data_IF_238507600236
#
_entry.id   IF_238507600236
#
_cell.length_a   1.000
_cell.length_b   1.000
_cell.length_c   1.000
_cell.angle_alpha   90.00
_cell.angle_beta   90.00
_cell.angle_gamma   90.00
#
_symmetry.space_group_name_H-M   'P 1'
#
loop_
_entity.id
_entity.type
_entity.pdbx_description
1 polymer ?
#
# COMPACT_ATOMS: atom_id res chain seq x y z
N UNK A 1 1.44 -9.44 -23.57
CA UNK A 1 0.61 -9.82 -21.69
C UNK A 1 1.34 -10.64 -21.16
N UNK A 2 1.43 -10.08 -19.99
CA UNK A 2 2.18 -10.59 -18.63
C UNK A 2 1.70 -12.02 -17.79
N UNK A 3 1.19 -12.34 -18.66
CA UNK A 3 0.95 -14.04 -18.23
C UNK A 3 0.70 -15.18 -19.40
N UNK A 4 1.35 -16.73 -19.52
CA UNK A 4 1.43 -17.52 -19.99
C UNK A 4 0.21 -17.79 -20.69
N UNK A 5 -0.91 -18.08 -19.53
CA UNK A 5 -2.21 -19.02 -19.75
C UNK A 5 -3.30 -17.79 -18.74
N UNK A 6 -4.59 -17.78 -19.45
CA UNK A 6 -6.03 -17.25 -18.57
C UNK A 6 -6.46 -18.01 -19.36
N UNK A 7 -6.99 -19.04 -18.56
CA UNK A 7 -8.11 -20.09 -18.71
C UNK A 7 -9.49 -19.78 -17.92
N UNK A 8 -10.31 -19.61 -18.79
CA UNK A 8 -11.41 -19.58 -17.63
C UNK A 8 -11.98 -18.49 -17.21
N UNK A 9 -11.17 -17.64 -16.99
CA UNK A 9 -11.00 -16.25 -16.27
C UNK A 9 -11.28 -14.94 -17.62
N UNK A 10 -11.69 -14.10 -16.79
CA UNK A 10 -11.67 -12.57 -17.63
C UNK A 10 -11.06 -11.51 -16.49
N UNK A 11 -10.67 -9.79 -16.81
CA UNK A 11 -11.09 -9.13 -16.37
C UNK A 11 -11.98 -8.20 -16.37
N UNK A 12 -12.50 -7.90 -14.96
CA UNK A 12 -13.88 -7.26 -14.56
C UNK A 12 -13.99 -6.02 -13.97
N UNK A 13 -14.67 -5.32 -13.95
CA UNK A 13 -14.78 -4.39 -13.35
C UNK A 13 -15.35 -4.08 -11.60
N UNK A 14 -15.38 -3.40 -10.76
CA UNK A 14 -15.92 -2.97 -9.48
C UNK A 14 -17.19 -3.79 -9.12
N UNK A 15 -18.00 -3.45 -10.40
CA UNK A 15 -19.68 -3.80 -10.43
C UNK A 15 -19.85 -5.41 -10.83
N UNK A 16 -19.04 -6.19 -11.19
CA UNK A 16 -19.21 -7.39 -11.91
C UNK A 16 -18.67 -8.47 -10.90
N UNK A 17 -18.69 -9.16 -11.29
CA UNK A 17 -18.10 -10.80 -10.97
C UNK A 17 -18.09 -10.72 -9.22
N UNK A 18 -17.03 -10.86 -8.72
CA UNK A 18 -16.92 -10.99 -6.69
C UNK A 18 -16.92 -9.27 -6.76
N UNK A 19 -16.44 -8.33 -7.30
CA UNK A 19 -16.83 -6.82 -6.62
C UNK A 19 -15.33 -6.98 -6.57
N UNK A 20 -15.26 -6.02 -5.46
CA UNK A 20 -13.62 -4.97 -5.37
C UNK A 20 -12.84 -6.01 -4.68
N UNK A 21 -12.12 -6.91 -5.11
CA UNK A 21 -10.91 -7.64 -4.55
C UNK A 21 -10.09 -7.33 -3.71
N UNK A 22 -9.34 -6.24 -4.26
CA UNK A 22 -7.83 -5.70 -3.70
C UNK A 22 -8.44 -3.65 -4.05
N UNK A 23 -8.75 -3.63 -5.14
CA UNK A 23 -9.00 -2.30 -5.75
C UNK A 23 -8.97 -2.08 -7.25
N UNK A 24 -10.13 -1.53 -7.51
CA UNK A 24 -9.97 -1.52 -8.92
C UNK A 24 -11.09 -2.31 -9.59
N UNK A 25 -10.39 -2.86 -10.82
CA UNK A 25 -10.86 -4.18 -11.62
C UNK A 25 -9.77 -5.68 -10.86
N UNK A 26 -10.47 -6.71 -11.03
CA UNK A 26 -10.00 -7.87 -10.70
C UNK A 26 -9.86 -8.98 -11.83
N UNK A 27 -9.08 -10.13 -11.65
CA UNK A 27 -9.37 -11.07 -12.56
C UNK A 27 -10.19 -12.31 -11.92
N UNK A 28 -11.41 -12.26 -12.56
CA UNK A 28 -12.51 -13.05 -12.09
C UNK A 28 -12.65 -14.67 -13.10
N UNK A 29 -12.82 -15.58 -12.38
CA UNK A 29 -12.71 -17.11 -12.92
C UNK A 29 -14.04 -17.42 -12.86
N UNK A 30 -15.18 -17.63 -13.72
CA UNK A 30 -16.48 -18.29 -13.80
C UNK A 30 -16.81 -18.87 -15.26
N UNK A 31 -16.05 -19.38 -16.23
CA UNK A 31 -15.98 -20.30 -17.24
C UNK A 31 -15.99 -21.48 -16.94
N UNK A 32 -16.94 -22.10 -17.89
CA UNK A 32 -16.89 -23.64 -18.26
C UNK A 32 -15.03 -24.14 -18.65
N UNK A 33 -15.04 -25.64 -18.48
CA UNK A 33 -13.81 -26.36 -19.11
C UNK A 33 -12.73 -25.87 -17.74
N UNK A 34 -11.84 -25.19 -18.09
CA UNK A 34 -10.56 -25.06 -16.80
C UNK A 34 -10.50 -23.98 -16.48
N UNK A 35 -10.02 -23.72 -15.32
CA UNK A 35 -9.41 -22.60 -14.55
C UNK A 35 -8.27 -22.19 -14.11
N UNK A 36 -7.58 -21.58 -14.61
CA UNK A 36 -6.42 -21.39 -14.27
C UNK A 36 -5.62 -20.28 -14.63
N UNK A 37 -4.82 -19.46 -13.79
CA UNK A 37 -3.58 -18.50 -14.51
C UNK A 37 -2.48 -18.96 -14.34
N UNK A 38 -1.98 -18.97 -15.31
CA UNK A 38 -0.23 -18.83 -15.60
C UNK A 38 1.22 -18.31 -15.61
N UNK A 39 1.81 -18.07 -15.09
CA UNK A 39 2.95 -16.85 -15.37
C UNK A 39 3.96 -17.59 -16.26
N UNK A 40 4.63 -16.57 -17.17
CA UNK A 40 5.91 -17.29 -17.90
C UNK A 40 6.56 -17.75 -16.85
N UNK A 41 7.51 -18.43 -17.18
CA UNK A 41 9.20 -18.64 -16.57
C UNK A 41 9.80 -17.62 -15.71
N UNK A 42 9.80 -17.25 -14.49
CA UNK A 42 10.43 -16.39 -13.97
C UNK A 42 11.90 -17.06 -13.23
N UNK A 43 12.92 -16.05 -13.69
CA UNK A 43 13.57 -16.44 -12.74
C UNK A 43 13.17 -15.60 -10.86
N UNK A 44 13.47 -17.01 -10.09
CA UNK A 44 13.09 -17.03 -8.71
C UNK A 44 13.88 -17.32 -7.55
N UNK A 45 15.34 -17.23 -8.68
CA UNK A 45 16.41 -17.37 -7.78
C UNK A 45 16.41 -16.41 -6.07
N UNK A 46 16.60 -15.33 -6.86
CA UNK A 46 16.26 -14.09 -5.54
C UNK A 46 15.26 -13.83 -5.27
N UNK A 47 13.88 -14.37 -5.78
CA UNK A 47 12.76 -13.85 -5.37
C UNK A 47 12.85 -14.50 -3.87
N UNK A 48 11.95 -13.69 -2.64
CA UNK A 48 11.79 -14.09 -1.31
C UNK A 48 9.95 -14.79 -1.53
N UNK A 49 8.93 -13.63 -1.81
CA UNK A 49 7.34 -14.00 -1.60
C UNK A 49 6.98 -14.27 -2.76
N UNK A 50 5.80 -14.66 -2.54
CA UNK A 50 4.70 -14.28 -3.36
C UNK A 50 3.50 -13.61 -2.74
N UNK A 51 3.06 -12.81 -3.36
CA UNK A 51 1.75 -12.21 -2.62
C UNK A 51 0.71 -11.81 -3.60
N UNK A 52 -0.60 -11.89 -2.64
CA UNK A 52 -1.85 -11.40 -3.97
C UNK A 52 -3.28 -11.52 -3.17
N UNK A 53 -4.38 -10.59 -3.70
CA UNK A 53 -5.54 -10.75 -2.83
C UNK A 53 -6.33 -11.99 -3.76
N UNK A 54 -6.95 -12.64 -2.88
CA UNK A 54 -8.32 -13.37 -3.44
C UNK A 54 -9.41 -13.47 -2.60
N UNK A 55 -10.75 -13.45 -3.43
CA UNK A 55 -11.81 -13.78 -2.71
C UNK A 55 -12.53 -15.52 -3.67
N UNK A 56 -12.25 -16.84 -3.08
CA UNK A 56 -13.14 -17.72 -3.52
C UNK A 56 -14.82 -17.55 -2.96
N UNK A 57 -15.38 -17.56 -3.89
CA UNK A 57 -16.85 -17.13 -3.37
C UNK A 57 -17.29 -16.26 -2.43
N UNK A 58 -18.54 -15.32 -2.66
CA UNK A 58 -19.00 -14.44 -1.98
C UNK A 58 -20.80 -14.37 -1.25
N UNK A 59 -21.78 -13.57 -1.15
CA UNK A 59 -23.00 -13.56 -0.90
C UNK A 59 -23.71 -13.24 -2.37
N UNK A 60 -22.98 -12.82 -3.30
CA UNK A 60 -23.77 -12.42 -4.65
C UNK A 60 -23.85 -13.71 -5.64
N UNK A 61 -25.23 -13.89 -6.40
CA UNK A 61 -24.87 -14.45 -7.12
C UNK A 61 -24.31 -14.63 -8.61
N UNK A 62 -23.19 -13.47 -8.42
CA UNK A 62 -22.24 -13.31 -9.30
C UNK A 62 -21.13 -13.93 -8.86
N UNK A 63 -20.71 -14.16 -7.97
CA UNK A 63 -19.47 -15.30 -7.20
C UNK A 63 -20.66 -16.11 -5.81
N UNK A 64 -21.03 -16.88 -6.33
CA UNK A 64 -21.26 -18.49 -5.59
C UNK A 64 -20.35 -18.75 -4.66
N UNK A 65 -20.81 -19.11 -3.67
CA UNK A 65 -19.68 -19.81 -2.82
C UNK A 65 -19.74 -21.58 -3.07
N UNK A 66 -18.68 -21.91 -2.93
CA UNK A 66 -17.85 -23.37 -3.27
C UNK A 66 -18.73 -24.11 -2.52
N UNK A 67 -19.05 -25.30 -2.53
CA UNK A 67 -20.02 -26.64 -1.71
C UNK A 67 -19.56 -27.76 -1.34
N UNK A 68 -18.59 -27.79 -1.53
CA UNK A 68 -17.33 -28.98 -0.98
C UNK A 68 -16.01 -28.31 -1.59
N UNK A 69 -15.17 -28.95 -0.69
CA UNK A 69 -13.44 -29.12 -0.09
C UNK A 69 -12.45 -28.87 -1.61
N UNK A 70 -13.35 -29.59 -2.36
CA UNK A 70 -12.09 -29.73 -3.88
C UNK A 70 -12.57 -28.55 -4.91
N UNK A 71 -13.37 -27.48 -4.41
CA UNK A 71 -13.69 -26.30 -5.35
C UNK A 71 -12.54 -25.54 -4.87
N UNK A 72 -11.75 -25.24 -3.78
CA UNK A 72 -10.87 -24.47 -3.19
C UNK A 72 -9.75 -24.09 -4.93
N UNK A 73 -9.03 -22.96 -4.47
CA UNK A 73 -8.16 -22.89 -5.40
C UNK A 73 -6.69 -23.16 -5.04
N UNK A 74 -5.87 -24.18 -5.55
CA UNK A 74 -4.81 -24.17 -5.78
C UNK A 74 -3.69 -23.17 -6.34
N UNK A 75 -2.42 -22.84 -5.25
CA UNK A 75 -1.50 -22.19 -5.83
C UNK A 75 -0.41 -23.34 -5.73
N UNK A 76 0.57 -23.57 -7.27
CA UNK A 76 1.56 -24.20 -7.17
C UNK A 76 2.51 -23.77 -8.66
N UNK A 77 3.63 -24.19 -8.13
CA UNK A 77 4.85 -23.96 -8.81
C UNK A 77 5.84 -25.29 -9.64
N UNK A 78 6.33 -24.97 -10.88
CA UNK A 78 6.61 -25.69 -11.76
C UNK A 78 8.12 -25.34 -12.54
N UNK A 79 9.18 -26.42 -11.92
CA UNK A 79 10.97 -25.98 -12.46
C UNK A 79 10.99 -26.27 -13.69
N UNK A 80 10.00 -26.81 -14.09
CA UNK A 80 10.21 -27.73 -15.73
C UNK A 80 9.13 -27.25 -16.50
N UNK A 81 9.29 -26.43 -17.00
CA UNK A 81 7.93 -25.60 -17.73
C UNK A 81 6.64 -26.62 -17.81
N UNK A 82 6.35 -26.64 -16.33
CA UNK A 82 4.79 -26.98 -16.15
C UNK A 82 4.70 -28.53 -16.63
N UNK A 83 5.75 -29.38 -16.34
CA UNK A 83 5.23 -31.19 -16.57
C UNK A 83 4.77 -31.35 -15.29
N UNK A 84 5.45 -30.99 -14.05
CA UNK A 84 5.26 -31.64 -12.74
C UNK A 84 4.77 -30.18 -12.34
N UNK A 85 3.89 -29.91 -11.09
CA UNK A 85 3.22 -29.52 -10.34
C UNK A 85 3.47 -29.75 -8.60
N UNK A 86 4.11 -28.92 -8.28
CA UNK A 86 4.20 -28.93 -6.96
C UNK A 86 3.54 -28.14 -5.97
N UNK A 87 2.64 -28.57 -4.65
CA UNK A 87 1.90 -27.38 -4.21
C UNK A 87 2.69 -26.39 -3.58
N UNK A 88 2.30 -25.04 -2.97
CA UNK A 88 2.60 -24.03 -2.42
C UNK A 88 1.71 -24.15 -1.01
N UNK A 89 0.64 -23.66 -1.42
CA UNK A 89 -0.90 -23.50 -0.72
C UNK A 89 -2.09 -24.08 -1.22
N UNK A 90 -2.68 -24.47 -0.78
CA UNK A 90 -4.13 -24.63 -0.44
C UNK A 90 -5.03 -23.51 -0.30
N UNK A 91 -5.57 -23.07 -0.57
CA UNK A 91 -6.58 -22.01 -0.30
C UNK A 91 -7.74 -22.24 -0.02
N UNK A 92 -8.31 -22.41 1.18
CA UNK A 92 -9.48 -23.20 1.52
C UNK A 92 -10.82 -22.87 1.01
N UNK A 93 -11.91 -23.16 0.77
CA UNK A 93 -12.76 -22.78 -0.41
C UNK A 93 -13.67 -21.87 1.08
N UNK A 94 -14.03 -22.33 2.16
CA UNK A 94 -14.69 -21.40 3.01
C UNK A 94 -13.75 -20.25 4.00
N UNK A 95 -12.56 -20.47 3.85
CA UNK A 95 -11.66 -19.22 4.20
C UNK A 95 -11.70 -17.97 3.39
N UNK A 96 -12.22 -18.05 2.23
CA UNK A 96 -11.75 -16.83 1.08
C UNK A 96 -12.90 -16.31 0.70
N UNK A 97 -14.22 -16.74 1.49
CA UNK A 97 -15.51 -16.27 1.10
C UNK A 97 -15.88 -14.14 1.39
N UNK A 98 -15.17 -14.16 1.45
CA UNK A 98 -14.42 -12.27 1.68
C UNK A 98 -13.20 -12.11 1.11
N UNK A 99 -12.91 -11.20 0.25
CA UNK A 99 -11.30 -10.85 -0.20
C UNK A 99 -10.78 -10.75 1.29
N UNK A 100 -9.53 -11.58 0.33
CA UNK A 100 -8.07 -11.82 1.95
C UNK A 100 -7.19 -11.86 0.94
N UNK A 101 -6.20 -10.82 2.17
CA UNK A 101 -4.65 -11.26 1.64
C UNK A 101 -3.67 -12.43 1.67
N UNK A 102 -2.80 -12.67 1.28
CA UNK A 102 -2.48 -13.78 1.09
C UNK A 102 -0.50 -13.48 0.78
N UNK A 103 -0.23 -14.04 1.90
CA UNK A 103 1.83 -13.97 1.65
C UNK A 103 2.47 -15.22 2.10
N UNK A 104 2.89 -15.57 0.86
CA UNK A 104 3.60 -16.99 1.37
C UNK A 104 4.73 -16.75 1.16
N UNK A 105 5.72 -16.99 1.65
CA UNK A 105 7.72 -17.05 1.61
C UNK A 105 7.99 -18.15 0.80
N UNK A 106 8.58 -17.71 -0.42
CA UNK A 106 9.45 -18.98 -1.43
C UNK A 106 9.71 -19.96 -0.60
N UNK A 107 9.67 -21.19 -0.70
CA UNK A 107 10.21 -21.81 -0.73
C UNK A 107 11.54 -22.39 -1.36
N UNK A 108 13.23 -22.85 -0.93
CA UNK A 108 14.37 -22.75 -1.30
C UNK A 108 13.94 -24.01 -2.62
N UNK A 109 13.38 -24.95 -2.51
CA UNK A 109 12.93 -25.54 -3.82
C UNK A 109 12.16 -25.13 -5.01
N UNK A 110 11.46 -23.88 -5.06
CA UNK A 110 10.92 -22.87 -5.86
C UNK A 110 11.63 -21.85 -6.28
N UNK A 111 13.34 -21.67 -5.98
CA UNK A 111 13.76 -20.75 -6.18
C UNK A 111 14.98 -21.08 -7.31
N UNK A 112 14.64 -20.88 -8.42
CA UNK A 112 15.52 -21.68 -9.48
C UNK A 112 15.27 -20.47 -11.08
N UNK A 113 16.07 -20.68 -11.65
CA UNK A 113 16.41 -19.73 -12.50
C UNK A 113 14.83 -19.71 -13.85
N UNK A 114 14.15 -21.15 -13.71
CA UNK A 114 13.30 -21.20 -14.71
C UNK A 114 12.03 -21.61 -13.59
N UNK A 115 11.27 -20.82 -13.14
CA UNK A 115 9.98 -21.27 -12.06
C UNK A 115 8.93 -20.61 -12.81
N UNK A 116 7.60 -21.26 -12.95
CA UNK A 116 6.55 -20.82 -13.34
C UNK A 116 5.51 -20.81 -12.17
N UNK A 117 4.27 -20.16 -11.75
CA UNK A 117 3.45 -20.08 -10.74
C UNK A 117 2.07 -20.71 -11.26
N UNK A 118 1.10 -21.50 -11.00
CA UNK A 118 -0.57 -21.51 -11.57
C UNK A 118 -1.39 -21.51 -10.20
N UNK A 119 -2.58 -20.43 -10.56
CA UNK A 119 -3.47 -20.49 -9.91
C UNK A 119 -4.61 -21.85 -10.50
N UNK A 120 -5.29 -22.49 -9.80
CA UNK A 120 -6.07 -23.40 -10.05
C UNK A 120 -6.84 -24.06 -9.87
N UNK A 121 -8.36 -24.17 -9.96
CA UNK A 121 -9.36 -24.52 -9.20
C UNK A 121 -9.73 -25.89 -9.77
N UNK A 122 -9.46 -26.65 -9.08
CA UNK A 122 -10.01 -28.15 -9.75
C UNK A 122 -10.41 -29.08 -10.21
N UNK A 123 -12.20 -28.70 -9.26
CA UNK A 123 -12.95 -28.93 -9.43
C UNK A 123 -13.99 -27.68 -9.56
N UNK A 124 -15.44 -27.73 -9.68
CA UNK A 124 -16.23 -26.68 -10.01
C UNK A 124 -17.53 -27.17 -10.17
N UNK A 125 -18.77 -26.96 -9.85
CA UNK A 125 -20.16 -27.21 -10.22
C UNK A 125 -20.51 -26.84 -11.56
N UNK A 126 -19.84 -25.46 -12.06
CA UNK A 126 -20.13 -25.69 -13.90
C UNK A 126 -20.29 -24.38 -14.18
N UNK A 127 -19.95 -23.93 -15.21
CA UNK A 127 -19.91 -22.58 -15.59
C UNK A 127 -20.90 -21.63 -14.84
N UNK A 128 -20.56 -20.46 -14.38
CA UNK A 128 -20.90 -19.56 -13.33
C UNK A 128 -21.14 -20.27 -12.23
N UNK A 129 -20.57 -21.74 -11.38
CA UNK A 129 -20.52 -21.18 -10.12
C UNK A 129 -19.14 -21.90 -9.51
N UNK A 130 -19.10 -21.22 -8.29
CA UNK A 130 -18.02 -21.61 -7.42
C UNK A 130 -16.90 -20.33 -8.25
N UNK A 131 -17.31 -19.31 -8.16
CA UNK A 131 -16.17 -18.26 -9.04
C UNK A 131 -15.41 -17.78 -7.86
N UNK A 132 -14.27 -17.16 -8.39
CA UNK A 132 -13.11 -16.43 -7.44
C UNK A 132 -11.95 -15.71 -8.34
N UNK A 133 -12.01 -14.84 -7.73
CA UNK A 133 -11.08 -13.71 -8.19
C UNK A 133 -10.08 -13.35 -7.47
N UNK A 134 -9.11 -13.07 -8.36
CA UNK A 134 -7.34 -12.91 -7.58
C UNK A 134 -7.27 -11.55 -8.21
N UNK A 135 -6.63 -10.81 -7.45
CA UNK A 135 -5.98 -9.14 -7.72
C UNK A 135 -4.90 -9.02 -7.07
N UNK A 136 -3.73 -8.00 -7.56
CA UNK A 136 -2.54 -7.87 -6.65
C UNK A 136 -1.60 -8.66 -6.76
N UNK A 137 -1.42 -9.71 -7.97
CA UNK A 137 -0.40 -10.33 -7.56
C UNK A 137 0.88 -9.90 -7.61
N UNK A 138 2.35 -10.17 -6.72
CA UNK A 138 3.40 -9.89 -6.69
C UNK A 138 3.94 -11.07 -6.41
N UNK A 139 5.08 -11.38 -7.10
CA UNK A 139 6.35 -11.87 -7.06
C UNK A 139 7.37 -11.61 -6.91
N UNK A 140 8.27 -10.95 -5.99
CA UNK A 140 9.38 -10.62 -5.52
C UNK A 140 10.20 -10.39 -4.26
N UNK A 141 11.39 -9.96 -4.82
CA UNK A 141 12.49 -10.37 -3.64
C UNK A 141 12.27 -8.91 -3.24
N UNK A 142 12.36 -8.87 -1.47
CA UNK A 142 12.66 -7.67 -0.83
C UNK A 142 13.86 -6.63 -1.24
N UNK A 143 14.82 -7.10 -1.41
CA UNK A 143 15.89 -6.92 -1.96
C UNK A 143 15.51 -5.88 -3.35
N UNK A 144 14.96 -6.42 -4.12
CA UNK A 144 14.74 -5.62 -5.36
C UNK A 144 13.94 -4.09 -5.30
N UNK A 145 14.62 -3.61 -5.79
CA UNK A 145 13.88 -2.02 -5.56
C UNK A 145 13.13 -1.76 -7.12
N UNK A 146 12.00 -2.73 -7.57
CA UNK A 146 11.48 -2.21 -8.70
C UNK A 146 9.74 -2.18 -8.46
N UNK A 147 9.53 -1.01 -8.65
CA UNK A 147 8.68 -0.32 -8.88
C UNK A 147 7.30 -1.50 -9.62
N UNK A 148 6.01 -1.62 -9.07
CA UNK A 148 4.95 -2.30 -10.04
C UNK A 148 4.46 -1.06 -11.08
N UNK A 149 4.47 -1.35 -12.20
CA UNK A 149 3.95 -0.28 -13.26
C UNK A 149 2.68 0.06 -12.92
N UNK A 150 2.60 1.13 -12.56
CA UNK A 150 0.82 1.70 -12.73
C UNK A 150 0.60 2.35 -13.91
N UNK A 151 -0.62 1.59 -14.36
CA UNK A 151 -0.96 2.00 -15.60
C UNK A 151 -0.83 3.10 -16.09
N UNK A 152 -0.67 4.44 -15.35
CA UNK A 152 -0.43 6.05 -15.68
C UNK A 152 -0.30 6.28 -14.41
N UNK A 153 0.81 6.87 -14.30
CA UNK A 153 1.51 7.38 -12.37
C UNK A 153 0.69 8.76 -12.48
N UNK A 154 0.47 9.70 -11.54
CA UNK A 154 0.50 10.48 -11.50
C UNK A 154 1.67 11.66 -11.37
N UNK A 155 2.95 10.79 -11.14
CA UNK A 155 4.08 10.92 -11.26
C UNK A 155 4.84 10.70 -12.53
N UNK A 156 5.71 12.34 -12.80
CA UNK A 156 6.31 11.83 -13.91
C UNK A 156 7.39 11.24 -14.43
N UNK A 157 7.25 10.14 -15.78
CA UNK A 157 8.14 9.54 -15.89
C UNK A 157 9.79 10.04 -15.91
N UNK A 158 9.83 11.22 -16.65
CA UNK A 158 10.54 12.10 -16.65
C UNK A 158 11.72 12.07 -14.91
N UNK A 159 11.11 12.19 -14.12
CA UNK A 159 11.51 12.22 -12.97
C UNK A 159 11.86 10.62 -12.34
N UNK A 160 12.11 9.78 -13.01
CA UNK A 160 12.67 8.40 -12.91
C UNK A 160 13.88 8.29 -13.62
N UNK A 161 14.60 9.26 -14.49
CA UNK A 161 15.95 9.02 -14.90
C UNK A 161 16.82 10.69 -14.34
N UNK A 162 16.43 11.35 -13.90
CA UNK A 162 17.27 12.15 -13.54
C UNK A 162 18.47 11.77 -12.14
N UNK A 163 19.74 11.93 -12.73
CA UNK A 163 21.26 11.84 -11.72
C UNK A 163 20.34 12.10 -10.25
N UNK A 164 21.30 11.05 -9.32
CA UNK A 164 21.13 11.09 -8.03
C UNK A 164 21.36 12.40 -6.79
N UNK A 165 21.42 13.87 -7.80
CA UNK A 165 21.93 14.65 -7.19
C UNK A 165 21.10 15.71 -6.67
N UNK A 166 19.82 15.75 -7.05
CA UNK A 166 18.59 16.74 -6.80
C UNK A 166 17.73 16.11 -6.00
N UNK A 167 17.67 14.95 -5.82
CA UNK A 167 16.82 14.37 -5.26
C UNK A 167 17.01 12.77 -4.65
N UNK A 168 17.13 12.20 -3.61
CA UNK A 168 17.56 10.82 -2.96
C UNK A 168 16.45 9.72 -3.80
N UNK A 169 17.90 9.04 -4.00
CA UNK A 169 16.91 7.58 -4.95
C UNK A 169 16.05 6.74 -3.76
N UNK A 170 15.54 7.13 -2.81
CA UNK A 170 15.51 6.74 -1.95
C UNK A 170 13.59 6.82 -1.74
N UNK A 171 12.61 7.57 -2.40
CA UNK A 171 11.59 8.08 -2.36
C UNK A 171 10.61 7.17 -2.90
N UNK A 172 11.40 6.44 -4.31
CA UNK A 172 10.12 6.27 -5.41
C UNK A 172 10.91 4.11 -5.20
N UNK A 173 11.89 3.88 -4.37
CA UNK A 173 12.04 2.21 -3.88
C UNK A 173 11.92 2.51 -2.46
N UNK A 174 10.80 3.16 -2.24
CA UNK A 174 10.11 2.89 -0.94
C UNK A 174 8.49 1.91 -1.07
N UNK A 175 8.07 2.18 -2.43
CA UNK A 175 6.67 1.62 -2.25
C UNK A 175 6.87 0.48 -3.23
N UNK A 176 5.74 -0.73 -2.43
CA UNK A 176 5.49 -1.51 -2.81
C UNK A 176 4.37 -2.17 -3.80
N UNK A 177 2.91 -1.30 -3.84
CA UNK A 177 1.88 -1.63 -4.18
C UNK A 177 1.26 -0.24 -3.85
N UNK A 178 0.58 0.18 -5.29
CA UNK A 178 -0.04 1.61 -5.03
C UNK A 178 -1.28 1.25 -5.54
N UNK A 179 -2.54 1.42 -5.04
CA UNK A 179 -3.75 0.87 -5.50
C UNK A 179 -4.95 2.42 -5.47
N UNK A 180 -5.65 2.16 -6.87
CA UNK A 180 -6.24 2.95 -7.17
C UNK A 180 -5.64 5.11 -7.04
N UNK A 181 -4.25 4.85 -7.53
CA UNK A 181 -3.53 5.83 -7.82
C UNK A 181 -4.16 6.27 -8.84
N UNK A 182 -3.97 7.95 -9.35
CA UNK A 182 -4.30 8.60 -10.46
C UNK A 182 -5.82 8.82 -10.04
N UNK A 183 -6.03 10.33 -10.44
CA UNK A 183 -7.45 10.91 -10.66
C UNK A 183 -8.11 10.49 -12.14
N UNK A 184 -9.93 10.75 -11.99
CA UNK A 184 -10.38 10.75 -13.09
C UNK A 184 -9.47 12.25 -14.59
N UNK A 185 -10.03 12.09 -15.61
CA UNK A 185 -9.12 13.11 -16.71
C UNK A 185 -9.55 13.89 -16.42
N UNK A 186 -9.19 15.23 -16.21
CA UNK A 186 -9.40 16.74 -16.44
C UNK A 186 -9.77 17.54 -14.50
N UNK A 187 -9.47 16.64 -13.60
CA UNK A 187 -9.31 17.00 -12.38
C UNK A 187 -7.90 17.51 -12.25
N UNK A 188 -7.62 18.58 -10.97
CA UNK A 188 -6.66 18.91 -10.58
C UNK A 188 -7.11 18.64 -8.85
N UNK A 189 -5.63 18.44 -8.24
CA UNK A 189 -5.77 18.21 -6.52
C UNK A 189 -4.75 19.63 -5.80
N UNK A 190 -5.40 20.44 -5.00
CA UNK A 190 -5.33 21.15 -4.43
C UNK A 190 -3.71 22.10 -5.12
N UNK A 191 -3.55 22.32 -5.74
CA UNK A 191 -2.49 22.48 -6.51
C UNK A 191 -1.02 21.28 -6.18
N UNK A 192 -1.22 20.11 -6.35
CA UNK A 192 -0.57 19.52 -6.29
C UNK A 192 1.19 19.64 -6.78
N UNK A 193 2.17 19.09 -6.33
CA UNK A 193 3.40 19.50 -6.58
C UNK A 193 3.29 17.68 -8.04
N UNK A 194 4.42 18.11 -8.90
CA UNK A 194 4.43 17.37 -9.75
C UNK A 194 4.84 15.84 -8.83
N UNK A 195 5.48 16.30 -7.84
CA UNK A 195 5.98 14.68 -6.58
C UNK A 195 4.82 14.33 -6.37
N UNK A 196 3.55 14.74 -6.25
CA UNK A 196 2.68 14.35 -5.51
C UNK A 196 1.93 12.82 -5.88
N UNK A 197 1.69 11.65 -5.16
CA UNK A 197 1.28 11.43 -5.72
C UNK A 197 -0.79 11.23 -5.41
N UNK A 198 -1.57 10.88 -6.16
CA UNK A 198 -3.40 11.75 -5.92
C UNK A 198 -3.70 10.02 -5.85
N UNK A 199 -5.10 9.67 -4.81
CA UNK A 199 -5.54 8.32 -4.67
C UNK A 199 -6.72 8.65 -5.23
N UNK A 200 -7.37 8.29 -6.45
CA UNK A 200 -8.93 8.66 -6.58
C UNK A 200 -9.56 8.12 -7.86
N UNK A 201 -8.71 7.53 -8.85
CA UNK A 201 -8.93 7.13 -9.43
C UNK A 201 -10.26 6.42 -10.02
N UNK A 202 -10.68 5.72 -8.97
CA UNK A 202 -11.84 4.98 -9.19
C UNK A 202 -12.17 4.58 -7.90
N UNK A 203 -13.59 3.71 -8.04
CA UNK A 203 -14.13 3.42 -6.83
C UNK A 203 -13.22 2.43 -6.02
N UNK A 204 -13.46 1.92 -4.96
CA UNK A 204 -13.14 0.77 -4.08
C UNK A 204 -11.69 1.17 -3.32
N UNK A 205 -11.25 0.56 -2.54
CA UNK A 205 -10.21 1.09 -1.38
C UNK A 205 -8.50 1.89 -1.95
N UNK A 206 -8.08 3.06 -1.43
CA UNK A 206 -7.65 3.79 -1.77
C UNK A 206 -6.31 3.16 -1.01
N UNK A 207 -5.18 2.57 -1.18
CA UNK A 207 -3.89 3.02 -0.44
C UNK A 207 -2.03 2.88 -1.18
N UNK A 208 -1.49 3.63 -0.48
CA UNK A 208 -0.16 3.15 -0.78
C UNK A 208 0.60 1.88 0.11
N UNK A 209 1.35 1.48 -0.23
CA UNK A 209 2.00 0.50 0.78
C UNK A 209 3.33 0.47 0.27
N UNK A 210 4.18 0.45 1.65
CA UNK A 210 5.82 0.67 1.20
C UNK A 210 6.03 -0.84 1.28
N UNK A 211 7.32 -0.83 0.72
CA UNK A 211 8.05 -2.23 0.86
C UNK A 211 8.18 -2.49 2.36
N UNK A 212 8.77 -3.77 2.99
CA UNK A 212 9.85 -4.32 4.15
C UNK A 212 10.77 -2.92 4.67
N UNK A 213 10.74 -2.84 6.03
CA UNK A 213 11.43 -1.58 5.81
C UNK A 213 12.43 -2.01 6.91
N UNK A 214 13.96 -1.94 7.11
CA UNK A 214 14.83 -1.79 8.71
C UNK A 214 14.50 -0.69 9.40
N UNK A 215 14.39 -0.28 10.81
CA UNK A 215 14.22 0.87 10.85
C UNK A 215 15.21 0.95 11.95
N UNK A 216 15.48 2.09 12.64
CA UNK A 216 16.02 2.91 13.66
C UNK A 216 15.37 3.59 14.53
N UNK A 217 15.22 2.97 15.67
CA UNK A 217 14.64 3.79 16.63
C UNK A 217 15.12 5.77 16.80
N UNK A 218 14.32 6.24 16.79
CA UNK A 218 14.69 7.85 16.48
C UNK A 218 14.25 8.25 14.96
N UNK A 219 14.65 7.22 13.82
CA UNK A 219 14.37 7.86 12.25
C UNK A 219 12.86 8.41 12.52
N UNK A 220 12.74 9.67 11.77
CA UNK A 220 11.37 10.12 11.03
C UNK A 220 10.80 9.75 9.93
N UNK A 221 9.45 9.66 10.00
CA UNK A 221 8.48 9.07 8.93
C UNK A 221 7.76 10.47 8.51
N UNK A 222 8.26 11.43 7.90
CA UNK A 222 7.92 12.51 7.72
C UNK A 222 6.79 12.32 5.87
N UNK A 223 6.01 13.12 6.09
CA UNK A 223 4.91 13.46 4.68
C UNK A 223 3.98 14.62 4.35
N UNK A 224 3.44 14.83 3.46
CA UNK A 224 2.61 15.57 3.69
C UNK A 224 1.39 15.00 2.89
N UNK A 225 0.18 15.91 3.42
CA UNK A 225 -1.40 15.10 3.17
C UNK A 225 -2.67 16.25 2.98
N UNK A 226 -3.12 15.63 2.07
CA UNK A 226 -4.54 16.71 1.73
C UNK A 226 -5.40 15.69 1.43
N UNK A 227 -6.43 15.98 2.47
CA UNK A 227 -7.96 14.78 1.52
C UNK A 227 -8.87 15.77 1.28
N UNK A 228 -8.97 15.70 0.24
CA UNK A 228 -10.66 16.33 -0.49
C UNK A 228 -10.42 17.82 -1.29
N UNK A 229 -8.98 18.56 -1.12
CA UNK A 229 -8.65 19.56 -0.84
C UNK A 229 -10.39 20.38 -0.07
N UNK A 230 -10.69 19.97 1.10
CA UNK A 230 -11.87 20.17 2.01
C UNK A 230 -11.52 21.32 2.76
N UNK A 231 -12.43 22.49 3.03
CA UNK A 231 -12.05 23.14 4.57
C UNK A 231 -13.49 22.94 5.17
N UNK A 232 -14.42 22.09 5.00
CA UNK A 232 -15.02 21.91 6.33
C UNK A 232 -14.42 19.76 6.67
N UNK A 233 -14.70 19.93 7.57
CA UNK A 233 -14.89 18.50 8.68
C UNK A 233 -15.29 18.09 8.36
N UNK A 234 -14.81 16.28 7.58
CA UNK A 234 -15.90 15.14 7.78
C UNK A 234 -15.13 13.77 7.79
N UNK A 235 -15.84 13.37 8.74
CA UNK A 235 -15.81 11.93 9.58
C UNK A 235 -15.58 10.91 8.61
N UNK A 236 -16.50 11.02 7.40
CA UNK A 236 -16.32 10.14 6.30
C UNK A 236 -15.06 9.47 5.90
N UNK A 237 -14.78 8.27 5.35
CA UNK A 237 -13.63 7.81 4.89
C UNK A 237 -12.14 8.47 5.11
N UNK A 238 -11.60 8.62 6.41
CA UNK A 238 -10.36 9.07 6.99
C UNK A 238 -9.29 7.96 6.25
N UNK A 239 -8.18 8.74 5.71
CA UNK A 239 -6.72 8.23 5.61
C UNK A 239 -5.81 7.58 6.68
N UNK A 240 -5.91 6.71 6.64
CA UNK A 240 -5.15 6.03 8.06
C UNK A 240 -3.41 6.03 7.73
N UNK A 241 -2.91 6.02 8.43
CA UNK A 241 -1.37 5.93 8.76
C UNK A 241 -1.35 4.14 9.51
N UNK A 242 -0.67 3.51 8.56
CA UNK A 242 -0.94 2.08 9.88
C UNK A 242 0.53 1.53 9.16
N UNK A 243 0.49 0.59 10.15
CA UNK A 243 1.87 -0.34 10.19
C UNK A 243 1.42 -1.72 9.81
N UNK A 244 2.69 -2.55 9.72
CA UNK A 244 2.69 -4.41 9.79
C UNK A 244 4.01 -4.74 10.19
N UNK A 245 3.88 -5.46 10.77
CA UNK A 245 5.51 -6.42 11.18
C UNK A 245 5.09 -7.85 10.50
N UNK A 246 3.99 -8.18 10.07
CA UNK A 246 3.95 -9.60 9.37
C UNK A 246 3.71 -9.68 7.54
N UNK A 247 4.49 -8.48 7.02
CA UNK A 247 4.28 -8.45 5.65
C UNK A 247 2.91 -8.15 4.78
N UNK A 248 1.97 -7.22 6.16
CA UNK A 248 0.55 -6.81 5.10
C UNK A 248 -0.25 -7.93 5.77
N UNK A 249 -0.05 -9.11 6.54
CA UNK A 249 -1.42 -9.96 7.04
C UNK A 249 -2.08 -9.12 8.85
N UNK A 250 -1.21 -8.46 9.25
CA UNK A 250 -1.95 -7.97 9.88
C UNK A 250 -1.59 -6.17 10.51
N UNK A 251 -2.28 -5.21 10.65
CA UNK A 251 -2.16 -4.31 10.30
C UNK A 251 -2.66 -3.21 11.58
N UNK A 252 -1.84 -2.17 12.28
CA UNK A 252 -2.16 -1.54 13.54
C UNK A 252 -1.93 0.14 13.38
N UNK A 253 -2.22 1.03 13.59
CA UNK A 253 -2.06 2.48 13.38
C UNK A 253 -0.37 2.78 14.41
N UNK A 254 -0.24 3.54 13.26
CA UNK A 254 1.53 3.89 13.77
C UNK A 254 1.71 4.57 15.00
N UNK A 255 0.14 5.61 15.05
CA UNK A 255 0.14 6.24 16.82
C UNK A 255 -1.15 5.93 16.98
N UNK A 256 -1.78 5.59 18.57
CA UNK A 256 -2.87 5.36 18.69
C UNK A 256 -2.91 6.61 19.84
N UNK A 257 -4.47 6.69 19.63
CA UNK A 257 -5.09 8.00 20.17
C UNK A 257 -5.23 7.44 21.71
N UNK A 258 -4.43 8.65 22.40
CA UNK A 258 -4.29 8.48 23.92
C UNK A 258 -4.70 10.05 24.49
N UNK A 259 -5.99 9.99 25.41
CA UNK A 259 -6.40 10.80 26.06
C UNK A 259 -7.01 10.65 27.38
N UNK A 260 -7.68 11.56 28.33
CA UNK A 260 -7.57 11.77 29.42
C UNK A 260 -8.05 10.58 30.12
N UNK A 261 -9.29 9.82 29.44
CA UNK A 261 -10.32 9.23 30.11
C UNK A 261 -10.10 7.61 29.67
N UNK A 262 -8.92 7.61 28.05
CA UNK A 262 -8.45 6.18 27.96
C UNK A 262 -7.41 5.32 28.56
N UNK A 263 -8.53 4.70 29.77
CA UNK A 263 -8.00 3.56 30.76
C UNK A 263 -7.49 2.58 29.89
N UNK A 264 -7.07 1.66 30.47
CA UNK A 264 -6.66 0.81 30.34
C UNK A 264 -5.64 -0.24 28.84
N UNK A 265 -4.92 0.68 28.06
CA UNK A 265 -4.36 -0.22 26.74
C UNK A 265 -3.05 1.24 26.53
N UNK A 266 -1.90 1.06 27.71
CA UNK A 266 -1.02 1.62 27.66
C UNK A 266 -0.57 3.29 27.62
N UNK A 267 -1.86 3.71 27.95
CA UNK A 267 -1.77 5.10 28.34
C UNK A 267 -2.24 5.62 29.18
N UNK A 268 -1.73 6.24 30.12
CA UNK A 268 -2.31 6.50 31.40
C UNK A 268 -2.98 7.87 31.82
N UNK A 269 -3.16 8.75 30.17
CA UNK A 269 -4.27 10.04 30.37
C UNK A 269 -3.53 10.99 30.74
N UNK A 270 -2.46 10.66 30.74
CA UNK A 270 -1.98 12.52 31.66
C UNK A 270 -1.59 13.00 30.68
N UNK A 271 -1.47 14.47 31.18
CA UNK A 271 -1.22 15.53 30.43
C UNK A 271 -0.06 15.32 29.38
N UNK A 272 0.76 14.81 29.60
CA UNK A 272 2.17 14.99 29.01
C UNK A 272 2.36 13.66 27.46
N UNK A 273 1.30 13.17 27.76
CA UNK A 273 0.85 11.10 26.69
C UNK A 273 -0.33 11.78 26.32
N UNK A 274 -0.61 12.70 26.12
CA UNK A 274 -2.22 13.42 25.17
C UNK A 274 -1.32 13.20 23.81
N UNK A 275 -2.49 12.10 23.01
CA UNK A 275 -2.09 12.57 21.29
C UNK A 275 -3.18 12.11 20.41
N UNK A 276 -3.30 12.86 19.84
CA UNK A 276 -4.03 12.14 18.52
C UNK A 276 -3.60 10.79 17.80
N UNK A 277 -3.97 10.33 17.53
CA UNK A 277 -4.39 8.93 16.56
C UNK A 277 -3.81 9.38 15.32
N UNK A 278 -2.85 8.18 13.89
CA UNK A 278 -2.94 8.59 13.05
C UNK A 278 -3.84 8.30 12.56
N UNK A 279 -5.14 8.63 12.22
CA UNK A 279 -6.28 8.93 11.67
C UNK A 279 -6.64 10.31 11.23
N UNK A 280 -6.48 10.57 10.15
CA UNK A 280 -6.94 11.91 8.99
C UNK A 280 -8.33 12.11 8.69
N UNK A 281 -8.53 13.48 8.65
CA UNK A 281 -10.04 13.53 7.92
C UNK A 281 -9.96 14.59 6.79
N UNK A 282 -11.24 14.36 6.52
CA UNK A 282 -11.22 15.72 5.51
C UNK A 282 -11.51 17.01 6.25
N UNK A 283 -10.64 17.80 5.54
CA UNK A 283 -11.25 19.55 6.72
C UNK A 283 -10.35 19.31 7.38
N UNK A 284 -9.46 18.20 8.13
CA UNK A 284 -8.35 18.88 8.91
C UNK A 284 -7.64 19.83 8.43
N UNK A 285 -7.13 19.84 7.26
CA UNK A 285 -5.72 20.63 7.10
C UNK A 285 -6.62 20.96 5.56
N UNK A 286 -6.59 22.19 5.56
CA UNK A 286 -6.92 23.18 4.42
C UNK A 286 -5.74 22.99 2.98
N UNK A 287 -4.94 23.34 3.72
CA UNK A 287 -3.13 23.32 2.97
C UNK A 287 -2.62 21.59 2.95
N UNK A 288 -1.80 21.54 2.13
CA UNK A 288 -0.79 20.36 2.18
C UNK A 288 -0.14 20.29 3.39
N UNK A 289 -0.17 19.51 4.52
CA UNK A 289 0.36 19.81 5.80
C UNK A 289 1.22 18.25 5.75
N UNK A 290 2.33 18.98 6.01
CA UNK A 290 3.42 17.98 6.78
C UNK A 290 3.09 17.61 7.85
N UNK A 291 3.15 16.32 8.01
CA UNK A 291 3.46 15.24 8.91
C UNK A 291 4.63 14.66 9.28
N UNK A 292 4.79 14.94 10.61
CA UNK A 292 6.15 14.13 11.28
C UNK A 292 6.10 13.31 11.90
N UNK A 293 6.46 11.86 12.31
CA UNK A 293 6.61 11.03 13.56
C UNK A 293 7.68 11.05 13.62
N UNK A 294 8.13 11.00 15.03
CA UNK A 294 9.62 9.67 15.45
C UNK A 294 9.03 8.39 15.64
N UNK A 295 9.69 7.81 14.75
CA UNK A 295 9.83 6.24 14.96
C UNK A 295 10.49 5.84 16.26
N UNK A 296 9.24 5.18 17.20
CA UNK A 296 9.64 4.77 18.50
C UNK A 296 9.99 3.19 18.28
N UNK A 297 10.90 2.88 19.32
CA UNK A 297 11.80 1.69 19.83
C UNK A 297 10.42 0.54 19.14
N UNK A 298 9.44 0.43 19.41
CA UNK A 298 8.07 -0.91 19.61
C UNK A 298 8.43 -1.07 17.70
N UNK A 299 8.17 -0.03 17.07
CA UNK A 299 8.01 0.60 15.39
C UNK A 299 9.04 -0.62 14.78
N UNK A 300 10.37 0.12 15.46
CA UNK A 300 11.03 0.05 14.85
C UNK A 300 11.84 -1.97 15.48
N UNK A 301 11.23 -2.44 16.19
CA UNK A 301 11.66 -3.73 16.60
C UNK A 301 11.84 -5.15 16.13
N UNK A 302 11.49 -4.70 14.48
CA UNK A 302 11.21 -5.53 13.68
C UNK A 302 10.82 -5.12 11.85
N UNK A 303 11.25 -5.81 11.07
CA UNK A 303 10.98 -5.11 9.55
C UNK A 303 9.35 -4.59 9.86
N UNK A 304 9.16 -3.31 8.99
CA UNK A 304 8.45 -2.86 9.59
C UNK A 304 7.64 -2.70 8.00
N UNK A 305 6.54 -2.72 7.45
CA UNK A 305 5.81 -2.00 6.42
C UNK A 305 4.73 -0.98 6.92
N UNK A 306 4.72 -0.34 6.17
CA UNK A 306 3.92 1.35 6.15
C UNK A 306 2.69 1.10 5.15
N UNK A 307 1.25 1.51 5.69
CA UNK A 307 0.17 2.00 4.41
C UNK A 307 -0.40 3.12 5.12
N UNK A 308 -0.53 3.99 4.11
CA UNK A 308 -2.14 4.79 3.90
C UNK A 308 -3.01 4.50 3.49
N UNK A 309 -3.79 4.34 3.98
CA UNK A 309 -5.54 3.68 3.28
C UNK A 309 -6.42 4.56 3.73
N UNK A 310 -7.14 4.80 2.62
CA UNK A 310 -8.53 5.08 2.99
C UNK A 310 -9.97 3.74 2.51
N UNK A 311 -10.45 3.00 3.51
CA UNK A 311 -11.04 2.72 2.86
C UNK A 311 -12.75 3.11 2.43
N UNK A 312 -12.60 2.83 0.97
CA UNK A 312 -14.07 3.52 0.15
C UNK A 312 -15.35 2.24 -0.49
N UNK A 313 -14.60 0.75 -0.18
CA UNK A 313 -15.48 0.23 -0.76
C UNK A 313 -16.88 0.17 -0.32
N UNK A 314 -16.97 0.59 0.45
CA UNK A 314 -18.09 1.13 1.40
C UNK A 314 -18.94 1.55 1.64
N UNK A 315 -18.40 2.89 1.21
CA UNK A 315 -18.72 4.76 1.07
C UNK A 315 -18.90 4.59 -0.25
N UNK A 316 -19.73 5.70 -0.75
CA UNK A 316 -20.30 6.41 -2.26
C UNK A 316 -19.00 8.18 -2.02
N UNK A 317 -18.88 8.19 -3.24
CA UNK A 317 -18.03 9.67 -3.10
C UNK A 317 -17.21 10.31 -2.31
N UNK A 318 -16.69 9.05 -1.73
CA UNK A 318 -15.26 9.56 -1.13
C UNK A 318 -14.27 10.32 -1.83
N UNK A 319 -13.72 11.74 -0.60
CA UNK A 319 -13.04 12.68 -1.49
C UNK A 319 -11.40 11.61 -1.86
N UNK A 320 -10.58 12.45 -2.79
CA UNK A 320 -9.27 11.90 -2.84
C UNK A 320 -8.78 12.26 -2.13
N UNK A 321 -7.57 11.48 -1.94
CA UNK A 321 -6.46 12.15 -0.89
C UNK A 321 -5.13 11.79 -1.74
N UNK A 322 -4.41 12.90 -1.32
CA UNK A 322 -2.75 13.01 -1.90
C UNK A 322 -1.94 13.09 -0.61
N UNK A 323 -1.09 12.16 -1.50
CA UNK A 323 0.23 12.01 -0.48
C UNK A 323 1.88 12.41 -1.29
N UNK A 324 2.39 12.85 -0.85
CA UNK A 324 3.93 13.71 -1.20
C UNK A 324 5.03 13.75 0.07
N UNK A 325 5.80 13.98 -0.51
CA UNK A 325 7.21 14.42 0.07
C UNK A 325 7.33 13.01 1.10
N UNK A 326 7.00 11.52 0.71
CA UNK A 326 7.23 10.79 2.18
C UNK A 326 8.68 10.42 2.51
N UNK A 327 9.66 10.73 3.70
CA UNK A 327 10.54 10.88 3.68
C UNK A 327 10.35 9.51 5.00
N UNK A 328 11.37 8.14 4.97
CA UNK A 328 11.77 7.66 5.91
C UNK A 328 12.85 7.09 6.27
N UNK A 329 13.93 8.17 7.07
CA UNK A 329 15.20 7.58 7.56
C UNK A 329 15.33 8.65 8.59
N UNK A 330 16.99 8.57 8.63
CA UNK A 330 17.51 9.46 9.56
C UNK A 330 16.82 10.93 9.80
N UNK A 331 16.72 11.39 11.20
CA UNK A 331 16.34 12.82 11.49
C UNK A 331 17.09 13.67 10.81
N UNK A 332 16.84 15.26 10.36
CA UNK A 332 17.86 16.43 9.93
C UNK A 332 17.81 16.61 11.44
N UNK A 333 19.01 17.49 11.39
CA UNK A 333 19.24 18.15 12.55
C UNK A 333 17.88 19.35 13.19
N UNK A 334 18.00 18.90 14.67
CA UNK A 334 16.43 19.47 15.28
C UNK A 334 15.28 19.49 14.48
N UNK A 335 15.27 18.35 13.53
CA UNK A 335 13.86 18.43 12.70
C UNK A 335 13.98 19.65 11.86
N UNK A 336 14.22 20.33 11.46
CA UNK A 336 14.54 21.06 10.65
C UNK A 336 13.95 21.96 11.24
N UNK A 337 13.85 22.77 12.64
CA UNK A 337 12.91 23.19 13.82
C UNK A 337 11.41 23.14 12.93
N UNK A 338 10.98 22.01 12.65
CA UNK A 338 9.65 21.59 12.21
C UNK A 338 8.83 22.85 11.50
N UNK A 339 10.35 23.67 10.47
CA UNK A 339 9.80 24.64 9.06
C UNK A 339 10.57 24.16 8.31
N UNK A 340 10.55 22.77 7.68
CA UNK A 340 11.03 22.12 6.22
C UNK A 340 11.05 20.74 6.20
N UNK A 341 11.60 20.59 5.21
CA UNK A 341 10.91 19.19 4.84
C UNK A 341 12.63 18.31 4.74
N UNK A 342 12.68 17.51 5.27
CA UNK A 342 14.42 16.71 6.28
C UNK A 342 14.41 15.72 4.36
N UNK A 343 15.40 16.23 4.00
CA UNK A 343 15.70 15.27 2.42
C UNK A 343 17.52 15.02 2.31
N UNK A 344 17.28 13.48 3.00
CA UNK A 344 18.80 13.13 3.04
C UNK A 344 19.72 13.94 4.26
N UNK A 345 19.02 14.55 4.80
CA UNK A 345 20.02 14.61 6.20
C UNK A 345 19.90 16.56 6.32
N UNK A 346 19.64 16.55 5.32
CA UNK A 346 19.69 18.25 4.92
C UNK A 346 17.85 18.60 4.58
N UNK A 347 18.28 20.13 5.53
CA UNK A 347 16.66 21.03 5.67
C UNK A 347 16.52 22.31 4.63
N UNK A 348 15.51 21.50 3.89
CA UNK A 348 14.75 22.48 2.75
C UNK A 348 13.77 23.44 3.57
N UNK A 349 14.17 24.32 3.74
CA UNK A 349 13.19 25.73 4.70
C UNK A 349 11.93 26.06 4.10
N UNK A 350 10.61 25.74 4.59
CA UNK A 350 9.44 27.01 4.14
C UNK A 350 9.96 28.33 3.64
N UNK A 351 8.57 28.35 2.61
CA UNK A 351 8.82 30.39 3.21
C UNK A 351 9.30 31.04 4.00
N UNK A 352 10.01 32.03 4.13
CA UNK A 352 10.03 32.45 5.26
C UNK A 352 11.04 32.35 6.25
N UNK A 353 11.71 31.00 6.19
CA UNK A 353 12.98 30.73 6.52
C UNK A 353 14.20 30.67 5.80
N UNK A 354 15.49 30.26 6.59
CA UNK A 354 16.56 29.76 5.49
C UNK A 354 17.09 28.80 6.41
N UNK A 355 17.94 28.35 6.02
CA UNK A 355 18.98 27.32 5.97
C UNK A 355 20.79 28.16 7.18
N UNK A 356 20.39 28.08 8.65
CA UNK A 356 21.75 28.18 9.54
C UNK A 356 21.84 27.03 10.28
N UNK A 357 23.02 27.11 10.93
CA UNK A 357 23.88 25.94 11.61
C UNK A 357 23.00 24.41 11.46
N UNK A 358 22.54 23.63 10.04
CA UNK A 358 21.95 23.13 9.60
C UNK A 358 20.39 22.64 10.33
N UNK A 359 19.45 23.69 10.39
CA UNK A 359 18.33 23.94 10.63
C UNK A 359 17.74 25.19 9.95
N UNK A 360 16.49 25.29 9.88
CA UNK A 360 15.39 26.28 9.41
C UNK A 360 15.51 27.36 10.59
N UNK A 361 15.83 28.47 10.24
CA UNK A 361 15.65 29.53 10.80
C UNK A 361 14.70 31.05 10.26
N UNK A 362 14.19 31.33 11.21
CA UNK A 362 13.42 32.00 10.39
C UNK A 362 13.90 33.58 10.02
N UNK A 363 13.60 33.84 8.68
CA UNK A 363 14.50 34.88 8.18
C UNK A 363 13.97 36.83 8.83
N UNK A 364 12.92 36.72 9.49
CA UNK A 364 12.34 37.85 10.52
C UNK A 364 13.56 37.67 11.77
N UNK A 365 14.46 38.89 12.75
CA UNK A 365 15.24 38.39 13.94
C UNK A 365 13.71 38.78 14.92
N UNK A 366 14.14 37.93 15.57
CA UNK A 366 13.51 37.39 17.46
C UNK A 366 13.09 38.73 17.88
N UNK A 367 12.33 39.85 17.64
CA UNK A 367 12.29 40.96 18.37
C UNK A 367 12.78 41.03 20.01
N UNK A 368 12.59 39.39 20.41
CA UNK A 368 12.68 39.24 21.86
C UNK A 368 14.02 38.65 22.22
N UNK A 369 15.08 38.67 21.22
CA UNK A 369 16.75 37.77 21.79
C UNK A 369 17.61 39.04 21.57
N UNK A 370 17.28 40.35 21.44
CA UNK A 370 17.61 41.65 22.08
C UNK A 370 17.41 41.82 22.82
N UNK A 371 18.01 41.32 24.22
CA UNK A 371 18.33 41.47 25.56
C UNK A 371 19.43 40.62 26.44
#
# INVERSE_FOLDING_TARGET
SDWQEVIGGEIVKPEQGCGVISSGSSLYFSKAGKRQLVSWDLDTSWVDFVQFYIQIGGESASCNKPDSREEGVLLQYSNNGGIQWHLLAEMYFSDFSKPRFVYLELPAAAKTPCTRFRWWQPVFSGEDYDQWAVDDIIILSEKQKQIIPVINPTLPQNFYEKPAFDYPMNQMSVWLMLANEGMVKNETFCAATPSAMIFGKSDGDRFAVTRDLTLKPGYVLQFKLNIGCANQFSNTAPVLLQYSHDAGMSWFLVKEGCYPASAGKGCEGNSRELSEPTMYHAGDFEEWTRITIVIPRSLASSKTRFRWIQESSSQKNVPPFGLDGVYISEPCPSYCSGHGDCISGVCFCDLGYTAAQGTCVSNVPNHNEMF
#
